data_IF_300310382243
#
_entry.id   IF_300310382243
#
_cell.length_a   1.000
_cell.length_b   1.000
_cell.length_c   1.000
_cell.angle_alpha   90.00
_cell.angle_beta   90.00
_cell.angle_gamma   90.00
#
_symmetry.space_group_name_H-M   'P 1'
#
loop_
_entity.id
_entity.type
_entity.pdbx_description
1 polymer ?
#
# COMPACT_ATOMS: atom_id res chain seq x y z
N UNK A 1 -38.33 -52.54 -1.30
CA UNK A 1 -37.37 -52.80 -0.86
C UNK A 1 -36.49 -54.00 -0.61
N UNK A 2 -35.67 -53.97 -2.03
CA UNK A 2 -35.02 -55.62 -2.09
C UNK A 2 -33.38 -55.63 -1.81
N UNK A 3 -33.42 -56.44 -0.80
CA UNK A 3 -32.32 -56.67 -0.32
C UNK A 3 -31.70 -57.67 -1.07
N UNK A 4 -30.73 -57.29 -1.63
CA UNK A 4 -29.73 -58.03 -2.15
C UNK A 4 -28.65 -58.47 -1.66
N UNK A 5 -28.70 -59.68 -1.21
CA UNK A 5 -28.05 -60.59 -0.31
C UNK A 5 -27.16 -61.18 -1.34
N UNK A 6 -25.89 -60.89 -1.80
CA UNK A 6 -24.66 -61.48 -2.31
C UNK A 6 -24.24 -63.03 -1.58
N UNK A 7 -24.37 -63.78 -2.10
CA UNK A 7 -24.02 -65.15 -1.28
C UNK A 7 -22.49 -65.36 -1.57
N UNK A 8 -21.93 -64.87 -2.44
CA UNK A 8 -20.48 -65.13 -2.69
C UNK A 8 -19.57 -64.36 -2.82
N UNK A 9 -18.76 -64.71 -1.84
CA UNK A 9 -17.74 -63.98 -1.18
C UNK A 9 -16.40 -63.08 -2.60
N UNK A 10 -16.70 -63.75 -3.73
CA UNK A 10 -15.93 -63.18 -4.68
C UNK A 10 -16.51 -62.72 -5.19
N UNK A 11 -17.92 -62.38 -5.74
CA UNK A 11 -18.72 -61.59 -6.36
C UNK A 11 -18.61 -60.15 -5.31
N UNK A 12 -18.28 -60.17 -3.95
CA UNK A 12 -18.68 -59.17 -3.58
C UNK A 12 -17.58 -58.55 -3.12
N UNK A 13 -16.40 -59.11 -3.64
CA UNK A 13 -14.71 -58.65 -3.65
C UNK A 13 -14.30 -57.69 -5.01
N UNK A 14 -15.52 -58.72 -5.79
CA UNK A 14 -15.31 -58.19 -7.25
C UNK A 14 -15.76 -56.40 -7.28
N UNK A 15 -16.80 -56.49 -6.87
CA UNK A 15 -18.06 -55.23 -6.99
C UNK A 15 -17.09 -54.02 -6.01
N UNK A 16 -16.61 -54.65 -4.93
CA UNK A 16 -15.73 -54.10 -4.16
C UNK A 16 -14.63 -53.10 -4.89
N UNK A 17 -13.77 -53.78 -5.56
CA UNK A 17 -12.62 -53.60 -6.71
C UNK A 17 -13.18 -52.94 -7.67
N UNK A 18 -14.54 -52.65 -8.31
CA UNK A 18 -15.20 -52.09 -9.54
C UNK A 18 -15.23 -50.88 -8.69
N UNK A 19 -15.80 -50.76 -7.69
CA UNK A 19 -16.35 -49.09 -6.98
C UNK A 19 -14.96 -48.61 -6.99
N UNK A 20 -13.91 -49.25 -6.32
CA UNK A 20 -12.48 -48.41 -5.74
C UNK A 20 -11.86 -47.88 -7.00
N UNK A 21 -12.01 -48.82 -7.69
CA UNK A 21 -11.33 -48.47 -9.34
C UNK A 21 -12.25 -46.75 -9.69
N UNK A 22 -13.35 -46.86 -10.45
CA UNK A 22 -14.16 -45.96 -10.29
C UNK A 22 -13.62 -44.65 -9.42
N UNK A 23 -13.90 -45.20 -8.13
CA UNK A 23 -13.82 -43.93 -6.78
C UNK A 23 -12.31 -42.79 -6.90
N UNK A 24 -11.03 -44.19 -7.26
CA UNK A 24 -9.93 -44.03 -7.79
C UNK A 24 -9.89 -42.69 -9.45
N UNK A 25 -10.50 -43.32 -9.95
CA UNK A 25 -10.51 -42.66 -11.25
C UNK A 25 -11.14 -40.99 -10.83
N UNK A 26 -12.41 -40.63 -10.37
CA UNK A 26 -12.90 -39.42 -10.16
C UNK A 26 -11.92 -38.53 -9.20
N UNK A 27 -11.00 -39.42 -9.09
CA UNK A 27 -9.79 -38.43 -7.93
C UNK A 27 -9.24 -38.07 -8.44
N UNK A 28 -8.42 -39.16 -9.29
CA UNK A 28 -7.76 -38.37 -10.15
C UNK A 28 -7.91 -37.52 -11.27
N UNK A 29 -8.83 -38.12 -11.60
CA UNK A 29 -9.17 -37.21 -13.16
C UNK A 29 -9.98 -36.24 -12.97
N UNK A 30 -10.78 -35.97 -12.11
CA UNK A 30 -11.74 -34.19 -12.13
C UNK A 30 -10.58 -32.97 -11.20
N UNK A 31 -9.55 -33.16 -10.98
CA UNK A 31 -8.48 -32.62 -10.62
C UNK A 31 -8.11 -31.94 -11.93
N UNK A 32 -7.51 -32.78 -12.50
CA UNK A 32 -7.23 -32.67 -14.05
C UNK A 32 -7.75 -32.09 -14.72
N UNK A 33 -9.33 -31.77 -14.91
CA UNK A 33 -9.93 -31.43 -15.94
C UNK A 33 -10.42 -29.89 -15.17
N UNK A 34 -10.28 -30.01 -13.67
CA UNK A 34 -11.11 -28.74 -13.01
C UNK A 34 -10.20 -27.77 -12.43
N UNK A 35 -8.63 -27.90 -13.24
CA UNK A 35 -7.66 -27.03 -12.80
C UNK A 35 -7.50 -26.05 -14.04
N UNK A 36 -8.61 -25.16 -14.23
CA UNK A 36 -8.06 -24.04 -15.36
C UNK A 36 -7.51 -23.15 -14.82
N UNK A 37 -6.41 -22.83 -14.85
CA UNK A 37 -5.63 -21.77 -13.89
C UNK A 37 -6.12 -20.16 -13.57
N UNK A 38 -6.40 -20.09 -12.89
CA UNK A 38 -7.05 -18.66 -12.82
C UNK A 38 -6.02 -17.55 -13.54
N UNK A 39 -6.39 -16.76 -14.42
CA UNK A 39 -5.46 -15.98 -15.09
C UNK A 39 -5.86 -14.77 -14.63
N UNK A 40 -5.40 -14.16 -14.16
CA UNK A 40 -5.61 -12.34 -14.15
C UNK A 40 -5.50 -11.85 -14.99
N UNK A 41 -6.32 -11.47 -15.94
CA UNK A 41 -6.18 -11.13 -16.80
C UNK A 41 -6.06 -9.36 -16.85
N UNK A 42 -6.00 -8.91 -15.86
CA UNK A 42 -6.33 -7.17 -15.33
C UNK A 42 -5.61 -6.74 -14.36
N UNK A 43 -3.67 -7.14 -15.23
CA UNK A 43 -2.69 -6.62 -13.83
C UNK A 43 -2.41 -5.52 -14.29
N UNK A 44 -3.12 -4.58 -14.14
CA UNK A 44 -2.53 -2.73 -14.12
C UNK A 44 -1.30 -2.75 -13.84
N UNK A 45 0.08 -2.41 -14.29
CA UNK A 45 1.75 -2.08 -14.14
C UNK A 45 1.65 -0.97 -14.19
N UNK A 46 1.85 -0.16 -13.07
CA UNK A 46 1.89 1.33 -13.25
C UNK A 46 3.54 1.58 -13.75
N UNK A 47 3.81 1.78 -14.98
CA UNK A 47 4.78 1.52 -15.53
C UNK A 47 5.94 2.85 -15.00
N UNK A 48 5.06 4.13 -14.52
CA UNK A 48 5.92 5.33 -14.14
C UNK A 48 6.35 5.30 -12.37
N UNK A 49 5.80 4.63 -12.08
CA UNK A 49 5.55 4.38 -10.26
C UNK A 49 6.63 3.19 -9.89
N UNK A 50 7.96 3.61 -8.90
CA UNK A 50 8.55 2.63 -8.40
C UNK A 50 7.75 1.60 -7.73
N UNK A 51 6.87 2.70 -6.87
CA UNK A 51 6.57 2.09 -5.59
C UNK A 51 5.48 3.40 -5.14
N UNK A 52 3.64 2.50 -4.74
CA UNK A 52 2.34 3.05 -4.59
C UNK A 52 2.28 2.24 -3.72
N UNK A 53 1.90 3.36 -2.55
CA UNK A 53 0.96 3.47 -1.21
C UNK A 53 -0.16 3.53 -0.57
N UNK A 54 -0.79 2.96 -0.39
CA UNK A 54 -2.78 3.86 0.37
C UNK A 54 -2.24 4.53 1.46
N UNK A 55 -1.03 4.67 2.11
CA UNK A 55 -1.01 5.28 3.37
C UNK A 55 0.46 5.10 3.97
N UNK A 56 1.09 6.50 3.88
CA UNK A 56 2.39 6.93 4.39
C UNK A 56 2.75 7.52 5.93
N UNK A 57 3.41 6.69 7.12
CA UNK A 57 4.02 7.76 7.88
C UNK A 57 5.35 7.56 7.32
N UNK A 58 5.93 8.88 7.67
CA UNK A 58 7.29 8.89 7.81
C UNK A 58 8.19 9.94 9.56
N UNK A 59 8.84 9.46 10.02
CA UNK A 59 9.30 9.92 10.92
C UNK A 59 10.78 10.69 11.00
N UNK A 60 11.27 11.63 11.31
CA UNK A 60 12.63 11.76 10.79
C UNK A 60 13.18 12.59 12.07
N UNK A 61 14.65 11.96 12.40
CA UNK A 61 15.33 12.50 13.83
C UNK A 61 16.86 12.82 12.98
N UNK A 62 17.29 13.74 13.87
CA UNK A 62 18.22 14.40 14.18
C UNK A 62 19.33 13.81 15.46
N UNK A 63 20.00 13.65 15.87
CA UNK A 63 20.67 13.25 17.15
C UNK A 63 19.47 12.56 17.84
N UNK A 64 18.53 11.64 17.79
CA UNK A 64 17.40 11.63 18.65
C UNK A 64 16.21 12.31 18.81
N UNK A 65 16.38 13.62 18.37
CA UNK A 65 15.19 14.40 18.35
C UNK A 65 14.57 14.47 17.17
N UNK A 66 13.05 13.90 17.19
CA UNK A 66 12.34 14.41 15.86
C UNK A 66 12.34 15.88 15.65
N UNK A 67 12.97 15.57 14.23
CA UNK A 67 12.52 17.20 13.46
C UNK A 67 10.90 16.95 12.68
N UNK A 68 10.62 15.84 12.38
CA UNK A 68 9.21 15.92 11.83
C UNK A 68 8.40 14.76 11.81
N UNK A 69 6.87 14.33 11.45
CA UNK A 69 6.28 13.55 11.28
C UNK A 69 5.59 13.88 10.35
N UNK A 70 5.84 12.95 8.90
CA UNK A 70 4.59 13.32 7.75
C UNK A 70 4.02 12.41 7.50
N UNK A 71 2.74 12.74 7.25
CA UNK A 71 1.30 11.58 7.02
C UNK A 71 0.77 11.64 5.40
N UNK A 72 0.94 11.04 4.53
CA UNK A 72 0.14 10.85 3.69
C UNK A 72 -0.51 9.89 3.49
N UNK A 73 -1.85 9.83 2.73
CA UNK A 73 -3.06 9.25 2.11
C UNK A 73 -2.66 8.61 1.14
N UNK A 74 -1.56 8.89 0.21
CA UNK A 74 -1.38 8.10 -0.71
C UNK A 74 0.10 8.53 -0.97
N UNK A 75 1.52 7.69 -1.39
CA UNK A 75 2.30 7.85 -1.69
C UNK A 75 2.72 7.21 -2.92
N UNK A 76 3.34 8.32 -4.06
CA UNK A 76 4.03 7.29 -5.21
C UNK A 76 5.20 7.66 -5.43
N UNK A 77 6.56 6.51 -5.60
CA UNK A 77 7.69 7.26 -5.51
C UNK A 77 7.59 6.79 -7.14
N UNK A 78 8.26 7.94 -7.80
CA UNK A 78 8.26 7.88 -9.13
C UNK A 78 9.80 7.00 -9.59
N UNK A 79 9.86 6.67 -10.65
CA UNK A 79 10.51 5.85 -11.69
C UNK A 79 12.07 6.81 -11.87
N UNK A 80 12.84 6.34 -11.88
CA UNK A 80 14.47 7.24 -12.23
C UNK A 80 14.02 8.70 -11.93
N UNK A 81 13.54 9.12 -10.85
CA UNK A 81 13.16 10.13 -10.34
C UNK A 81 13.73 10.22 -8.58
N UNK A 82 13.89 11.37 -8.08
CA UNK A 82 14.16 11.25 -6.50
C UNK A 82 13.00 11.86 -5.88
N UNK A 83 11.90 11.40 -6.58
CA UNK A 83 10.69 11.79 -5.95
C UNK A 83 9.23 11.25 -5.86
N UNK A 84 8.47 11.91 -4.35
CA UNK A 84 7.65 10.78 -3.77
C UNK A 84 6.51 11.94 -3.75
N UNK A 85 5.36 11.56 -4.59
CA UNK A 85 4.53 12.49 -4.74
C UNK A 85 3.13 11.65 -4.18
N UNK A 86 2.46 12.84 -3.19
CA UNK A 86 2.00 12.58 -1.82
C UNK A 86 0.50 13.26 -2.15
N UNK A 87 -0.56 12.90 -1.70
CA UNK A 87 -1.71 13.37 -1.40
C UNK A 87 -2.17 13.25 0.02
N UNK A 88 -3.08 14.33 0.25
CA UNK A 88 -4.05 14.38 1.91
C UNK A 88 -2.81 14.38 3.03
N UNK A 89 -1.67 15.66 2.65
CA UNK A 89 -0.48 15.40 3.28
C UNK A 89 -0.61 16.44 4.85
N UNK A 90 -0.28 15.53 5.61
CA UNK A 90 -0.33 16.39 7.14
C UNK A 90 1.05 16.21 7.78
N UNK A 91 1.91 17.50 7.76
CA UNK A 91 3.22 17.45 8.44
C UNK A 91 2.88 17.91 10.11
N UNK A 92 3.62 17.48 10.72
CA UNK A 92 4.56 17.91 12.11
C UNK A 92 5.52 18.45 12.10
N UNK A 93 6.19 19.37 11.91
CA UNK A 93 7.21 19.77 12.43
C UNK A 93 7.27 20.59 13.84
N UNK A 94 9.05 19.90 14.56
CA UNK A 94 8.83 19.75 15.94
C UNK A 94 10.45 20.90 16.06
N UNK A 95 9.91 22.12 16.48
CA UNK A 95 10.88 22.98 16.59
C UNK A 95 11.81 22.91 17.76
N UNK A 96 12.86 23.89 18.03
CA UNK A 96 13.83 23.87 19.04
C UNK A 96 13.20 24.12 20.34
N UNK A 97 12.42 24.66 20.43
CA UNK A 97 11.66 25.15 22.11
C UNK A 97 10.78 24.42 22.29
N UNK A 98 10.50 22.59 21.44
CA UNK A 98 9.49 22.09 21.38
C UNK A 98 8.17 22.22 21.26
N UNK A 99 8.43 23.02 20.33
CA UNK A 99 6.97 23.99 19.64
C UNK A 99 6.54 22.78 18.48
N UNK A 100 5.05 22.95 18.06
CA UNK A 100 4.69 22.38 16.71
C UNK A 100 4.11 23.13 15.83
N UNK A 101 5.07 22.63 14.27
CA UNK A 101 4.30 23.59 13.52
C UNK A 101 3.59 22.73 12.76
N UNK A 102 2.39 23.20 12.25
CA UNK A 102 1.30 21.66 11.50
C UNK A 102 1.03 22.08 10.21
N UNK A 103 1.52 21.47 9.44
CA UNK A 103 1.09 22.19 7.93
C UNK A 103 -0.32 21.13 7.17
N UNK A 104 -0.98 21.03 6.46
CA UNK A 104 -1.55 20.77 5.61
C UNK A 104 -2.08 20.73 4.41
N UNK A 105 -2.35 20.08 3.42
CA UNK A 105 -2.16 20.44 1.80
C UNK A 105 -2.59 19.34 1.26
N UNK A 106 -3.50 19.86 0.19
CA UNK A 106 -3.99 18.58 -1.13
C UNK A 106 -2.75 17.74 -1.51
N UNK A 107 -1.72 17.98 -2.33
CA UNK A 107 -0.56 17.57 -2.94
C UNK A 107 0.78 18.07 -1.59
N UNK A 108 1.67 17.06 -2.00
CA UNK A 108 3.08 17.01 -1.37
C UNK A 108 3.71 16.53 -2.71
N UNK A 109 4.97 16.85 -2.43
CA UNK A 109 6.32 16.64 -3.20
C UNK A 109 7.39 16.90 -2.49
N UNK A 110 8.22 15.33 -1.97
CA UNK A 110 8.70 14.78 -1.05
C UNK A 110 10.51 14.79 -2.14
N UNK A 111 11.46 15.61 -2.33
CA UNK A 111 12.83 15.06 -2.92
C UNK A 111 13.12 13.66 -1.50
N UNK A 112 13.87 13.10 -2.18
CA UNK A 112 13.70 11.68 -1.21
C UNK A 112 15.57 11.68 -1.15
N UNK A 113 16.08 13.05 -1.55
CA UNK A 113 17.77 12.65 -1.43
C UNK A 113 17.92 13.99 -0.49
N UNK A 114 17.36 15.08 -1.24
CA UNK A 114 17.34 16.45 -0.13
C UNK A 114 16.83 16.76 0.49
N UNK A 115 15.34 16.08 1.30
CA UNK A 115 14.41 15.77 1.98
C UNK A 115 13.77 17.38 1.77
N UNK A 116 13.88 18.03 1.20
CA UNK A 116 13.24 19.17 0.27
C UNK A 116 11.63 18.74 0.14
N UNK A 117 10.84 19.66 0.41
CA UNK A 117 9.04 19.47 0.02
C UNK A 117 8.37 20.87 0.00
N UNK A 118 7.96 20.36 -1.60
CA UNK A 118 7.00 21.65 -1.73
C UNK A 118 5.36 20.97 -1.59
N UNK A 119 4.40 22.03 -1.27
CA UNK A 119 3.11 21.89 -1.14
C UNK A 119 1.62 22.43 -2.18
N UNK A 120 1.02 22.01 -2.17
CA UNK A 120 0.38 22.40 -3.37
C UNK A 120 -1.36 22.40 -3.19
N UNK A 121 -1.86 23.53 -3.23
CA UNK A 121 -3.31 23.06 -3.00
C UNK A 121 -3.94 23.38 -1.33
N UNK A 122 -4.72 24.38 -0.86
CA UNK A 122 -5.40 24.28 0.24
C UNK A 122 -4.17 24.54 1.15
N UNK A 123 -3.19 25.06 1.37
CA UNK A 123 -1.64 24.84 2.23
C UNK A 123 -2.51 25.84 3.29
N UNK A 124 -2.60 24.67 4.37
CA UNK A 124 -2.83 25.69 5.87
C UNK A 124 -1.55 25.37 6.63
N UNK A 125 -1.00 26.47 7.32
CA UNK A 125 0.19 26.11 8.41
C UNK A 125 -0.02 26.93 9.94
N UNK A 126 -0.55 25.97 10.69
CA UNK A 126 -0.61 26.61 12.15
C UNK A 126 0.44 26.78 12.98
N UNK A 127 0.91 27.47 13.85
CA UNK A 127 2.01 27.70 14.87
C UNK A 127 1.19 28.30 15.90
N UNK A 128 0.93 27.96 17.23
CA UNK A 128 0.12 28.71 18.14
C UNK A 128 -1.51 29.20 17.47
N UNK A 129 -1.04 30.54 17.95
CA UNK A 129 -2.62 31.51 17.28
C UNK A 129 -2.31 31.60 16.02
N UNK A 130 -1.46 31.61 15.41
CA UNK A 130 -1.21 31.52 13.97
C UNK A 130 -1.94 31.02 13.13
N UNK A 131 -2.02 31.21 11.81
CA UNK A 131 -2.68 30.86 10.55
C UNK A 131 -2.47 31.40 9.62
N UNK A 132 -1.33 30.64 8.47
CA UNK A 132 -1.25 30.76 7.37
C UNK A 132 -1.78 29.95 6.21
N UNK A 133 -2.71 30.49 5.25
CA UNK A 133 -3.06 29.94 4.12
C UNK A 133 -2.15 30.34 2.88
N UNK A 134 -2.25 29.51 1.83
CA UNK A 134 -1.82 29.86 0.67
C UNK A 134 -1.65 28.61 -0.57
N UNK A 135 -1.83 28.99 -1.25
CA UNK A 135 -1.98 27.71 -2.55
C UNK A 135 -0.58 26.92 -2.70
N UNK A 136 0.67 27.68 -2.44
CA UNK A 136 1.76 27.39 -2.36
C UNK A 136 2.09 27.38 -1.50
N UNK A 137 3.61 25.98 -0.87
CA UNK A 137 4.65 26.45 0.14
C UNK A 137 5.78 25.39 -0.36
N UNK A 138 7.15 25.76 0.10
CA UNK A 138 7.72 25.48 0.04
C UNK A 138 8.21 25.04 1.59
N UNK A 139 9.11 24.09 1.92
CA UNK A 139 9.89 24.07 3.11
C UNK A 139 11.62 23.17 2.60
N UNK A 140 12.81 24.01 2.43
CA UNK A 140 13.56 23.90 2.77
C UNK A 140 14.71 22.83 3.93
N UNK A 141 15.24 21.80 3.61
CA UNK A 141 15.59 21.09 5.16
C UNK A 141 16.61 21.71 5.31
N UNK A 142 17.95 21.74 4.32
CA UNK A 142 19.24 22.01 4.79
C UNK A 142 19.24 23.63 5.70
N UNK A 143 18.05 24.46 5.02
CA UNK A 143 18.31 25.98 5.74
C UNK A 143 16.86 25.91 7.05
N UNK A 144 15.88 24.62 7.18
CA UNK A 144 15.25 24.68 7.88
C UNK A 144 14.10 26.07 7.73
N UNK A 145 14.04 26.24 6.43
CA UNK A 145 12.64 27.85 6.06
C UNK A 145 11.75 26.97 5.68
N UNK A 146 10.76 27.49 6.06
CA UNK A 146 9.09 27.73 5.58
C UNK A 146 8.78 28.92 4.49
N UNK A 147 8.97 29.13 3.24
CA UNK A 147 8.48 29.93 2.56
C UNK A 147 7.11 30.27 1.56
N UNK A 148 6.74 30.65 0.90
CA UNK A 148 5.58 30.98 0.08
C UNK A 148 6.47 32.13 -1.16
N UNK A 149 5.84 31.72 -1.88
CA UNK A 149 6.38 32.54 -3.60
C UNK A 149 5.28 33.35 -3.96
N UNK A 150 4.64 33.95 -3.07
CA UNK A 150 3.60 35.01 -3.57
C UNK A 150 3.39 36.30 -4.07
#
# INVERSE_FOLDING_TARGET
>A
MNRIVLKNPRVLAVLILCVLAAGAGVIFFVPAMMNTPQTVTDLHIDSEAALKLDAMKQISKKNGITEWELEAATATLVKEENQAILTRVHVVFYTKDKDTVILTSDQGILDTETHDMDFNGNVVVRHQTYTLKTDKLHYKKKPHIIHSNT
#
